data_IF_297228561811
#
_entry.id   IF_297228561811
#
_cell.length_a   1.000
_cell.length_b   1.000
_cell.length_c   1.000
_cell.angle_alpha   90.00
_cell.angle_beta   90.00
_cell.angle_gamma   90.00
#
_symmetry.space_group_name_H-M   'P 1'
#
loop_
_entity.id
_entity.type
_entity.pdbx_description
1 polymer ?
2 polymer ?
3 non-polymer ?
#
# COMPACT_ATOMS: atom_id res chain seq x y z
N UNK A 1 -1.78 -16.82 19.03
CA UNK A 1 -3.13 -16.28 19.34
C UNK A 1 -3.53 -15.29 18.24
N UNK A 2 -4.27 -15.74 17.27
CA UNK A 2 -4.70 -14.82 16.17
C UNK A 2 -6.04 -14.18 16.54
N UNK A 3 -6.51 -14.41 17.73
CA UNK A 3 -7.81 -13.80 18.14
C UNK A 3 -7.67 -12.27 18.17
N UNK A 4 -8.59 -11.58 17.55
CA UNK A 4 -8.50 -10.09 17.54
C UNK A 4 -8.89 -9.56 18.92
N UNK A 5 -8.23 -8.52 19.36
CA UNK A 5 -8.55 -7.95 20.71
C UNK A 5 -9.27 -6.60 20.56
N UNK A 6 -10.00 -6.21 21.57
CA UNK A 6 -10.74 -4.93 21.52
C UNK A 6 -9.76 -3.75 21.46
N UNK A 7 -8.68 -3.81 22.20
CA UNK A 7 -7.70 -2.68 22.21
C UNK A 7 -7.08 -2.49 20.81
N UNK A 8 -6.78 -3.55 20.12
CA UNK A 8 -6.16 -3.39 18.76
C UNK A 8 -7.12 -2.64 17.83
N UNK A 9 -8.41 -2.90 17.91
CA UNK A 9 -9.36 -2.18 17.01
C UNK A 9 -9.30 -0.67 17.32
N UNK A 10 -9.18 -0.30 18.56
CA UNK A 10 -9.09 1.16 18.91
C UNK A 10 -7.84 1.76 18.27
N UNK A 11 -6.77 1.02 18.19
CA UNK A 11 -5.52 1.57 17.59
C UNK A 11 -5.75 1.99 16.14
N UNK A 12 -6.45 1.19 15.37
CA UNK A 12 -6.70 1.57 13.94
C UNK A 12 -7.94 2.46 13.86
N UNK A 13 -8.79 2.45 14.86
CA UNK A 13 -10.01 3.31 14.80
C UNK A 13 -9.58 4.78 14.78
N UNK A 14 -8.62 5.15 15.60
CA UNK A 14 -8.19 6.57 15.62
C UNK A 14 -7.68 6.97 14.23
N UNK A 15 -6.88 6.14 13.63
CA UNK A 15 -6.36 6.47 12.26
C UNK A 15 -7.54 6.51 11.27
N UNK A 16 -8.51 5.65 11.46
CA UNK A 16 -9.67 5.60 10.53
C UNK A 16 -10.38 6.96 10.44
N UNK A 17 -10.62 7.60 11.54
CA UNK A 17 -11.34 8.90 11.50
C UNK A 17 -10.56 9.96 10.70
N UNK A 18 -9.27 9.81 10.56
CA UNK A 18 -8.51 10.86 9.81
C UNK A 18 -8.92 10.87 8.33
N UNK A 19 -9.09 9.73 7.73
CA UNK A 19 -9.49 9.68 6.29
C UNK A 19 -10.94 10.17 6.15
N UNK A 20 -11.80 9.84 7.09
CA UNK A 20 -13.22 10.30 6.97
C UNK A 20 -13.34 11.73 7.52
N UNK A 21 -13.02 12.73 6.72
CA UNK A 21 -13.10 14.13 7.20
C UNK A 21 -14.55 14.51 7.50
N UNK A 22 -15.49 13.83 6.89
CA UNK A 22 -16.92 14.17 7.14
C UNK A 22 -17.29 13.93 8.62
N UNK A 23 -16.66 12.99 9.30
CA UNK A 23 -17.00 12.76 10.73
C UNK A 23 -18.32 11.98 10.86
N UNK A 24 -18.86 11.55 9.76
CA UNK A 24 -20.13 10.79 9.79
C UNK A 24 -19.85 9.29 9.96
N UNK A 25 -18.60 8.92 10.11
CA UNK A 25 -18.28 7.48 10.29
C UNK A 25 -18.31 6.75 8.95
N UNK A 26 -18.39 7.47 7.85
CA UNK A 26 -18.40 6.80 6.52
C UNK A 26 -17.48 7.57 5.57
N UNK A 27 -16.87 6.88 4.64
CA UNK A 27 -15.98 7.58 3.66
C UNK A 27 -16.71 7.69 2.32
N UNK A 28 -16.72 8.87 1.77
CA UNK A 28 -17.41 9.09 0.46
C UNK A 28 -16.35 9.27 -0.65
N UNK A 29 -16.73 9.05 -1.88
CA UNK A 29 -15.75 9.16 -3.00
C UNK A 29 -15.12 10.56 -3.00
N UNK A 30 -15.87 11.56 -2.65
CA UNK A 30 -15.32 12.95 -2.61
C UNK A 30 -14.23 13.04 -1.55
N UNK A 31 -14.46 12.45 -0.41
CA UNK A 31 -13.46 12.51 0.70
C UNK A 31 -12.17 11.76 0.34
N UNK A 32 -12.27 10.61 -0.27
CA UNK A 32 -11.06 9.84 -0.63
C UNK A 32 -10.33 10.53 -1.79
N UNK A 33 -11.03 10.83 -2.84
CA UNK A 33 -10.36 11.47 -4.00
C UNK A 33 -9.76 12.81 -3.58
N UNK A 34 -10.45 13.57 -2.75
CA UNK A 34 -9.91 14.89 -2.32
C UNK A 34 -8.57 14.69 -1.60
N UNK A 35 -8.50 13.74 -0.69
CA UNK A 35 -7.19 13.51 0.02
C UNK A 35 -6.24 12.79 -0.93
N UNK A 36 -6.73 11.91 -1.75
CA UNK A 36 -5.86 11.20 -2.71
C UNK A 36 -5.22 12.24 -3.65
N UNK A 37 -5.95 13.29 -3.93
CA UNK A 37 -5.43 14.35 -4.84
C UNK A 37 -4.13 14.92 -4.27
N UNK A 38 -4.04 15.04 -2.98
CA UNK A 38 -2.81 15.58 -2.34
C UNK A 38 -1.61 14.72 -2.76
N UNK A 39 -1.81 13.45 -2.92
CA UNK A 39 -0.69 12.55 -3.34
C UNK A 39 -0.26 12.92 -4.76
N UNK A 40 -0.65 14.07 -5.23
CA UNK A 40 -0.26 14.50 -6.60
C UNK A 40 -0.85 13.56 -7.63
N UNK A 41 -2.08 13.13 -7.44
CA UNK A 41 -2.73 12.20 -8.40
C UNK A 41 -3.96 12.84 -9.00
N UNK A 42 -4.41 12.32 -10.11
CA UNK A 42 -5.61 12.86 -10.78
C UNK A 42 -6.43 11.69 -11.35
N UNK A 43 -7.02 10.89 -10.49
CA UNK A 43 -7.84 9.71 -10.91
C UNK A 43 -9.22 10.10 -11.45
N UNK A 44 -9.88 9.19 -12.12
CA UNK A 44 -11.24 9.49 -12.68
C UNK A 44 -12.30 8.77 -11.86
N UNK A 45 -13.52 9.19 -12.01
CA UNK A 45 -14.64 8.57 -11.25
C UNK A 45 -14.77 7.09 -11.59
N UNK A 46 -14.65 6.72 -12.84
CA UNK A 46 -14.76 5.28 -13.22
C UNK A 46 -13.64 4.47 -12.56
N UNK A 47 -12.44 5.00 -12.51
CA UNK A 47 -11.31 4.24 -11.89
C UNK A 47 -11.58 4.01 -10.40
N UNK A 48 -12.04 5.00 -9.71
CA UNK A 48 -12.32 4.85 -8.24
C UNK A 48 -13.53 3.92 -8.03
N UNK A 49 -14.47 3.94 -8.94
CA UNK A 49 -15.69 3.08 -8.75
C UNK A 49 -15.28 1.60 -8.64
N UNK A 50 -14.45 1.14 -9.53
CA UNK A 50 -14.01 -0.29 -9.49
C UNK A 50 -13.30 -0.57 -8.17
N UNK A 51 -12.45 0.31 -7.73
CA UNK A 51 -11.73 0.06 -6.46
C UNK A 51 -12.71 0.03 -5.28
N UNK A 52 -13.54 1.04 -5.14
CA UNK A 52 -14.48 1.06 -3.98
C UNK A 52 -15.59 0.01 -4.17
N UNK A 53 -16.05 -0.17 -5.38
CA UNK A 53 -17.14 -1.15 -5.67
C UNK A 53 -16.74 -2.56 -5.24
N UNK A 54 -15.51 -2.93 -5.43
CA UNK A 54 -15.07 -4.30 -5.08
C UNK A 54 -15.25 -4.60 -3.57
N UNK A 55 -15.02 -3.64 -2.71
CA UNK A 55 -15.16 -3.89 -1.25
C UNK A 55 -16.50 -3.34 -0.72
N UNK A 56 -17.35 -2.87 -1.58
CA UNK A 56 -18.66 -2.32 -1.11
C UNK A 56 -19.63 -3.48 -0.87
N UNK A 57 -19.93 -3.78 0.38
CA UNK A 57 -20.88 -4.92 0.66
C UNK A 57 -22.31 -4.39 0.85
N UNK A 58 -22.48 -3.17 1.26
CA UNK A 58 -23.86 -2.63 1.45
C UNK A 58 -24.35 -1.99 0.16
N UNK A 59 -23.49 -1.89 -0.82
CA UNK A 59 -23.91 -1.29 -2.12
C UNK A 59 -24.32 0.17 -1.88
N UNK A 60 -23.79 0.80 -0.86
CA UNK A 60 -24.17 2.22 -0.60
C UNK A 60 -23.18 3.17 -1.27
N UNK A 61 -22.19 2.63 -1.94
CA UNK A 61 -21.20 3.49 -2.65
C UNK A 61 -20.27 4.20 -1.64
N UNK A 62 -20.20 3.70 -0.44
CA UNK A 62 -19.29 4.31 0.58
C UNK A 62 -18.68 3.18 1.40
N UNK A 63 -17.59 3.44 2.07
CA UNK A 63 -16.97 2.38 2.90
C UNK A 63 -17.33 2.63 4.36
N UNK A 64 -17.96 1.68 4.99
CA UNK A 64 -18.34 1.89 6.41
C UNK A 64 -17.24 1.35 7.31
N UNK A 65 -17.16 1.85 8.51
CA UNK A 65 -16.08 1.42 9.44
C UNK A 65 -15.90 -0.12 9.44
N UNK A 66 -16.92 -0.93 9.62
CA UNK A 66 -16.74 -2.41 9.60
C UNK A 66 -16.21 -2.89 8.23
N UNK A 67 -16.59 -2.26 7.16
CA UNK A 67 -16.04 -2.68 5.83
C UNK A 67 -14.54 -2.42 5.86
N UNK A 68 -14.17 -1.29 6.37
CA UNK A 68 -12.73 -0.91 6.50
C UNK A 68 -12.00 -1.92 7.40
N UNK A 69 -12.62 -2.29 8.50
CA UNK A 69 -11.99 -3.23 9.46
C UNK A 69 -11.67 -4.55 8.77
N UNK A 70 -12.55 -4.98 7.92
CA UNK A 70 -12.33 -6.26 7.19
C UNK A 70 -11.08 -6.13 6.32
N UNK A 71 -10.91 -5.02 5.65
CA UNK A 71 -9.72 -4.86 4.78
C UNK A 71 -8.45 -4.91 5.63
N UNK A 72 -8.48 -4.31 6.78
CA UNK A 72 -7.26 -4.30 7.62
C UNK A 72 -6.84 -5.73 7.97
N UNK A 73 -7.77 -6.59 8.33
CA UNK A 73 -7.41 -7.99 8.63
C UNK A 73 -7.20 -8.76 7.32
N UNK A 74 -7.81 -8.29 6.26
CA UNK A 74 -7.70 -8.98 4.94
C UNK A 74 -6.22 -9.14 4.58
N UNK A 75 -5.37 -8.36 5.17
CA UNK A 75 -3.93 -8.49 4.87
C UNK A 75 -3.51 -9.92 5.18
N UNK A 76 -3.98 -10.45 6.28
CA UNK A 76 -3.62 -11.84 6.66
C UNK A 76 -4.11 -12.79 5.57
N UNK A 77 -5.28 -12.55 5.03
CA UNK A 77 -5.81 -13.47 3.97
C UNK A 77 -5.07 -13.18 2.65
N UNK A 78 -4.41 -12.07 2.55
CA UNK A 78 -3.65 -11.75 1.30
C UNK A 78 -4.58 -11.86 0.08
N UNK A 79 -5.77 -11.32 0.16
CA UNK A 79 -6.69 -11.41 -1.01
C UNK A 79 -6.36 -10.29 -2.01
N UNK A 80 -6.41 -9.05 -1.59
CA UNK A 80 -6.10 -7.93 -2.51
C UNK A 80 -4.59 -7.69 -2.52
N UNK A 81 -3.91 -8.28 -1.58
CA UNK A 81 -2.44 -8.08 -1.49
C UNK A 81 -1.83 -8.32 -2.87
N UNK A 82 -2.33 -9.26 -3.61
CA UNK A 82 -1.79 -9.52 -4.97
C UNK A 82 -1.97 -8.25 -5.82
N UNK A 83 -3.10 -7.61 -5.71
CA UNK A 83 -3.33 -6.38 -6.52
C UNK A 83 -2.36 -5.27 -6.07
N UNK A 84 -2.16 -5.13 -4.78
CA UNK A 84 -1.22 -4.06 -4.29
C UNK A 84 0.21 -4.41 -4.68
N UNK A 85 0.57 -5.65 -4.59
CA UNK A 85 1.97 -6.04 -4.95
C UNK A 85 2.20 -5.70 -6.43
N UNK A 86 1.29 -6.04 -7.30
CA UNK A 86 1.51 -5.68 -8.73
C UNK A 86 1.41 -4.16 -8.94
N UNK A 87 0.49 -3.51 -8.27
CA UNK A 87 0.34 -2.03 -8.43
C UNK A 87 1.55 -1.30 -7.84
N UNK A 88 2.04 -1.76 -6.73
CA UNK A 88 3.18 -1.05 -6.05
C UNK A 88 4.38 -0.94 -7.01
N UNK A 89 4.61 -1.93 -7.83
CA UNK A 89 5.76 -1.86 -8.77
C UNK A 89 5.59 -0.63 -9.67
N UNK A 90 4.37 -0.35 -10.04
CA UNK A 90 4.11 0.82 -10.94
C UNK A 90 4.49 2.11 -10.23
N UNK A 91 4.25 2.19 -8.95
CA UNK A 91 4.60 3.45 -8.22
C UNK A 91 6.10 3.45 -7.91
N UNK A 92 6.63 2.33 -7.49
CA UNK A 92 8.09 2.29 -7.18
C UNK A 92 8.88 2.46 -8.49
N UNK A 93 8.44 1.84 -9.56
CA UNK A 93 9.16 1.95 -10.86
C UNK A 93 8.78 3.24 -11.57
N UNK A 94 9.39 4.33 -11.20
CA UNK A 94 9.07 5.64 -11.84
C UNK A 94 9.47 5.67 -13.31
N UNK A 95 10.60 5.09 -13.66
CA UNK A 95 11.07 5.13 -15.07
C UNK A 95 10.15 4.30 -15.97
N UNK A 96 9.53 3.28 -15.45
CA UNK A 96 8.63 2.45 -16.30
C UNK A 96 9.48 1.56 -17.21
N UNK A 97 10.75 1.47 -16.97
CA UNK A 97 11.61 0.61 -17.83
C UNK A 97 11.29 -0.86 -17.54
N UNK A 98 10.49 -1.12 -16.53
CA UNK A 98 10.14 -2.52 -16.19
C UNK A 98 11.17 -3.05 -15.20
N UNK A 99 12.16 -2.26 -14.93
CA UNK A 99 13.23 -2.65 -13.98
C UNK A 99 13.46 -1.46 -13.03
N UNK A 100 13.67 -1.71 -11.77
CA UNK A 100 13.87 -0.59 -10.81
C UNK A 100 15.38 -0.35 -10.61
N UNK A 101 15.86 0.82 -10.92
CA UNK A 101 17.32 1.09 -10.73
C UNK A 101 17.59 1.66 -9.34
N UNK A 102 18.83 1.67 -8.94
CA UNK A 102 19.20 2.19 -7.58
C UNK A 102 18.87 3.68 -7.43
N UNK A 103 19.11 4.50 -8.42
CA UNK A 103 18.81 5.95 -8.28
C UNK A 103 17.29 6.15 -8.10
N UNK A 104 16.51 5.37 -8.79
CA UNK A 104 15.03 5.49 -8.72
C UNK A 104 14.50 5.19 -7.31
N UNK A 105 15.02 4.20 -6.64
CA UNK A 105 14.51 3.83 -5.29
C UNK A 105 14.73 4.95 -4.26
N UNK A 106 15.83 5.65 -4.34
CA UNK A 106 16.08 6.74 -3.36
C UNK A 106 15.06 7.90 -3.53
N UNK A 107 14.66 8.17 -4.75
CA UNK A 107 13.69 9.29 -5.05
C UNK A 107 12.36 9.16 -4.29
N UNK A 108 11.66 8.08 -4.46
CA UNK A 108 10.35 7.89 -3.76
C UNK A 108 10.58 7.95 -2.26
N UNK A 109 11.64 7.36 -1.78
CA UNK A 109 11.92 7.41 -0.32
C UNK A 109 12.13 8.86 0.15
N UNK A 110 12.80 9.65 -0.66
CA UNK A 110 13.07 11.07 -0.26
C UNK A 110 11.77 11.89 -0.18
N UNK A 111 10.87 11.69 -1.10
CA UNK A 111 9.59 12.47 -1.06
C UNK A 111 8.81 12.16 0.21
N UNK A 112 9.07 11.05 0.84
CA UNK A 112 8.30 10.68 2.06
C UNK A 112 9.12 11.05 3.30
N UNK A 113 10.16 11.81 3.13
CA UNK A 113 10.98 12.23 4.29
C UNK A 113 11.81 11.03 4.80
N UNK A 114 12.00 10.05 3.96
CA UNK A 114 12.80 8.86 4.38
C UNK A 114 14.13 8.84 3.63
N UNK A 115 15.18 8.41 4.29
CA UNK A 115 16.51 8.35 3.61
C UNK A 115 17.44 7.41 4.37
N UNK A 116 18.13 6.54 3.66
CA UNK A 116 19.07 5.58 4.31
C UNK A 116 20.48 5.88 3.78
N UNK A 117 21.45 5.04 4.09
CA UNK A 117 22.83 5.29 3.59
C UNK A 117 23.08 4.46 2.33
N UNK A 118 24.06 4.83 1.54
CA UNK A 118 24.33 4.07 0.29
C UNK A 118 24.64 2.60 0.62
N UNK A 119 25.39 2.36 1.65
CA UNK A 119 25.71 0.94 2.00
C UNK A 119 24.41 0.19 2.29
N UNK A 120 23.50 0.81 2.98
CA UNK A 120 22.21 0.13 3.30
C UNK A 120 21.45 -0.16 2.00
N UNK A 121 21.41 0.79 1.10
CA UNK A 121 20.70 0.57 -0.19
C UNK A 121 21.53 -0.39 -1.05
N UNK A 122 22.83 -0.28 -1.01
CA UNK A 122 23.71 -1.20 -1.80
C UNK A 122 23.50 -2.65 -1.34
N UNK A 123 23.52 -2.89 -0.04
CA UNK A 123 23.33 -4.27 0.46
C UNK A 123 21.93 -4.78 0.13
N UNK A 124 20.94 -3.93 0.23
CA UNK A 124 19.57 -4.35 -0.06
C UNK A 124 19.48 -4.83 -1.51
N UNK A 125 20.10 -4.15 -2.42
CA UNK A 125 20.06 -4.59 -3.84
C UNK A 125 20.81 -5.92 -3.95
N UNK A 126 21.91 -6.05 -3.28
CA UNK A 126 22.68 -7.33 -3.37
C UNK A 126 21.83 -8.51 -2.90
N UNK A 127 21.16 -8.38 -1.78
CA UNK A 127 20.34 -9.50 -1.26
C UNK A 127 19.14 -9.79 -2.19
N UNK A 128 18.48 -8.78 -2.69
CA UNK A 128 17.30 -9.02 -3.58
C UNK A 128 17.76 -9.43 -4.99
N UNK A 129 19.01 -9.19 -5.31
CA UNK A 129 19.49 -9.54 -6.69
C UNK A 129 19.56 -11.06 -6.83
N UNK A 130 18.51 -11.65 -7.35
CA UNK A 130 18.46 -13.13 -7.51
C UNK A 130 18.91 -13.56 -8.92
N UNK A 131 18.41 -12.91 -9.94
CA UNK A 131 18.80 -13.27 -11.33
C UNK A 131 20.21 -12.77 -11.59
N UNK A 132 20.61 -11.74 -10.90
CA UNK A 132 21.97 -11.22 -11.10
C UNK A 132 21.99 -10.27 -12.31
N UNK A 133 20.86 -9.78 -12.69
CA UNK A 133 20.80 -8.87 -13.87
C UNK A 133 21.28 -7.47 -13.45
N UNK A 134 21.48 -7.25 -12.18
CA UNK A 134 21.96 -5.91 -11.71
C UNK A 134 20.76 -4.99 -11.45
N UNK A 135 19.57 -5.37 -11.87
CA UNK A 135 18.36 -4.53 -11.64
C UNK A 135 17.26 -5.41 -11.06
N UNK A 136 16.28 -4.84 -10.43
CA UNK A 136 15.16 -5.64 -9.86
C UNK A 136 14.01 -5.64 -10.84
N UNK A 137 13.56 -6.82 -11.22
CA UNK A 137 12.44 -6.91 -12.21
C UNK A 137 11.16 -7.38 -11.52
N UNK A 138 10.12 -7.48 -12.27
CA UNK A 138 8.84 -7.95 -11.69
C UNK A 138 9.05 -9.37 -11.15
N UNK A 139 9.81 -10.17 -11.84
CA UNK A 139 10.06 -11.56 -11.36
C UNK A 139 10.72 -11.54 -9.99
N UNK A 140 11.76 -10.78 -9.84
CA UNK A 140 12.45 -10.73 -8.53
C UNK A 140 11.53 -10.05 -7.51
N UNK A 141 10.87 -9.02 -7.92
CA UNK A 141 9.97 -8.28 -7.00
C UNK A 141 8.81 -9.19 -6.52
N UNK A 142 8.15 -9.93 -7.39
CA UNK A 142 7.05 -10.81 -6.88
C UNK A 142 7.68 -11.97 -6.09
N UNK A 143 8.74 -12.53 -6.62
CA UNK A 143 9.41 -13.68 -5.94
C UNK A 143 9.99 -13.24 -4.60
N UNK A 144 10.53 -12.06 -4.51
CA UNK A 144 11.12 -11.59 -3.23
C UNK A 144 10.04 -11.54 -2.14
N UNK A 145 8.85 -11.15 -2.48
CA UNK A 145 7.76 -11.04 -1.47
C UNK A 145 7.08 -12.39 -1.17
N UNK A 146 7.16 -13.35 -2.05
CA UNK A 146 6.48 -14.66 -1.73
C UNK A 146 7.42 -15.53 -0.89
N UNK A 147 7.90 -15.02 0.22
CA UNK A 147 8.83 -15.83 1.08
C UNK A 147 8.10 -16.29 2.34
N UNK A 148 8.40 -17.46 2.83
CA UNK A 148 7.74 -17.96 4.06
C UNK A 148 8.48 -17.44 5.30
C UNK B 1 -7.04 6.60 -1.71
N UNK B 2 -6.80 5.32 -1.53
CA UNK B 2 -7.60 4.30 -2.25
C UNK B 2 -7.80 3.09 -1.34
N UNK B 3 -8.86 2.34 -1.51
CA UNK B 3 -9.06 1.17 -0.63
C UNK B 3 -7.78 0.32 -0.65
N UNK B 4 -7.25 0.05 -1.81
CA UNK B 4 -6.01 -0.76 -1.89
C UNK B 4 -4.80 0.10 -1.46
N UNK B 5 -4.78 1.35 -1.82
CA UNK B 5 -3.64 2.24 -1.41
C UNK B 5 -3.49 2.18 0.11
N UNK B 6 -4.57 2.31 0.82
CA UNK B 6 -4.47 2.26 2.32
C UNK B 6 -3.89 0.91 2.73
N UNK B 7 -4.24 -0.13 2.01
CA UNK B 7 -3.73 -1.49 2.35
C UNK B 7 -2.19 -1.49 2.27
N UNK B 8 -1.64 -0.78 1.33
CA UNK B 8 -0.15 -0.75 1.17
C UNK B 8 0.53 -0.23 2.44
N UNK B 9 -0.05 0.73 3.12
CA UNK B 9 0.61 1.26 4.35
C UNK B 9 1.05 0.10 5.25
N UNK B 10 0.21 -0.87 5.44
CA UNK B 10 0.59 -2.01 6.32
C UNK B 10 1.78 -2.78 5.72
N UNK B 11 1.79 -2.96 4.43
CA UNK B 11 2.92 -3.71 3.80
C UNK B 11 4.24 -2.96 4.01
N UNK B 12 4.22 -1.67 3.88
CA UNK B 12 5.47 -0.88 4.07
C UNK B 12 5.75 -0.71 5.55
N UNK B 13 4.82 -1.08 6.40
CA UNK B 13 5.06 -0.92 7.86
C UNK B 13 5.65 -2.22 8.42
N UNK B 14 4.83 -3.20 8.67
CA UNK B 14 5.34 -4.48 9.21
C UNK B 14 6.23 -5.18 8.18
N UNK B 15 5.84 -5.17 6.93
CA UNK B 15 6.66 -5.87 5.89
C UNK B 15 8.07 -5.23 5.80
N UNK B 16 8.17 -3.93 5.83
CA UNK B 16 9.53 -3.30 5.73
C UNK B 16 10.34 -3.57 6.99
N UNK B 17 9.69 -3.84 8.09
CA UNK B 17 10.43 -4.11 9.37
C UNK B 17 11.30 -5.36 9.23
N UNK B 18 10.82 -6.37 8.55
CA UNK B 18 11.61 -7.62 8.42
C UNK B 18 13.02 -7.31 7.91
N UNK B 19 13.23 -6.18 7.28
CA UNK B 19 14.59 -5.85 6.78
C UNK B 19 15.57 -5.81 7.97
N UNK B 20 15.14 -5.26 9.07
CA UNK B 20 16.05 -5.19 10.26
C UNK B 20 15.32 -4.46 11.41
N UNK B 21 14.57 -3.44 11.13
X LIG C 1 -18.06 10.76 5.02
X LIG D 1 -20.35 0.07 1.43
X LIG E 1 13.15 2.32 -13.23
X LIG F 1 18.47 -8.64 -10.02
#
# INVERSE_FOLDING_TARGET
ADQLTEEQIAEFKEAFSLFDKDGDGTITTKELGTVMRSLGQNPTEAELQDMINEVDADGNGTIDFPEFLTMMARKMKDTDSEEEIREAFRVFDKDGNGYISAAELRHVMTNLGEKLTDEEVDEMIREADIDGDGQVNYEEFVQMMTAK
XMDVFMKGLSKAKEGVVAAAX
CA CA
CA CA
CA CA
CA CA
#
